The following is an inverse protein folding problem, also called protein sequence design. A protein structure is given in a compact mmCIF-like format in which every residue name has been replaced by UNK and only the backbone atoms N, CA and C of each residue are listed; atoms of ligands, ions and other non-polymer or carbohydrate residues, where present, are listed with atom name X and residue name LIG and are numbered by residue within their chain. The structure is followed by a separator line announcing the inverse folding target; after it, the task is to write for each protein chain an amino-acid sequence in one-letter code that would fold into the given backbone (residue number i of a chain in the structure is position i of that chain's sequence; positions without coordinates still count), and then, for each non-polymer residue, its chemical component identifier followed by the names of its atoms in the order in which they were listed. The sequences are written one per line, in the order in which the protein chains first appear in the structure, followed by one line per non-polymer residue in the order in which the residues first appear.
data_IF_160979267496
#
_entry.id   IF_160979267496
#
_cell.length_a   1.000
_cell.length_b   1.000
_cell.length_c   1.000
_cell.angle_alpha   90.00
_cell.angle_beta   90.00
_cell.angle_gamma   90.00
#
_symmetry.space_group_name_H-M   'P 1'
#
loop_
_entity.id
_entity.type
_entity.pdbx_description
1 polymer ?
#
# COMPACT_ATOMS: atom_id res chain seq x y z
N UNK A 1 -10.57 12.47 -13.94
CA UNK A 1 -11.73 12.88 -15.10
C UNK A 1 -11.99 14.49 -15.41
N UNK A 2 -11.69 15.51 -14.80
CA UNK A 2 -11.82 16.85 -14.84
C UNK A 2 -11.20 17.43 -15.86
N UNK A 3 -9.59 16.83 -16.11
CA UNK A 3 -8.16 16.93 -16.52
C UNK A 3 -8.58 16.61 -18.18
N UNK A 4 -8.99 15.46 -17.93
CA UNK A 4 -9.46 14.72 -19.63
C UNK A 4 -10.60 15.26 -20.63
N UNK A 5 -11.69 15.90 -19.87
CA UNK A 5 -12.76 16.39 -20.39
C UNK A 5 -12.24 17.35 -20.91
N UNK A 6 -12.05 18.45 -19.80
CA UNK A 6 -10.80 19.87 -20.31
C UNK A 6 -10.15 19.67 -21.84
N UNK A 7 -9.45 18.84 -21.61
CA UNK A 7 -8.26 18.69 -23.00
C UNK A 7 -9.46 18.19 -24.22
N UNK A 8 -10.46 17.20 -23.80
CA UNK A 8 -11.48 16.77 -25.18
C UNK A 8 -12.10 18.04 -25.43
N UNK A 9 -12.82 18.95 -24.87
CA UNK A 9 -13.06 20.49 -24.81
C UNK A 9 -12.00 21.12 -26.04
N UNK A 10 -10.92 20.74 -25.71
CA UNK A 10 -9.94 21.93 -26.08
C UNK A 10 -9.67 21.50 -27.25
N UNK A 11 -9.96 20.24 -28.10
CA UNK A 11 -9.47 19.93 -28.91
C UNK A 11 -10.50 19.98 -29.95
N UNK A 12 -11.46 20.35 -29.55
CA UNK A 12 -12.20 20.98 -30.55
C UNK A 12 -12.06 22.41 -31.35
N UNK A 13 -11.50 22.94 -30.71
CA UNK A 13 -11.29 24.01 -31.30
C UNK A 13 -10.41 24.47 -32.39
N UNK A 14 -9.89 23.65 -33.02
CA UNK A 14 -8.69 23.55 -33.88
C UNK A 14 -7.50 22.50 -33.66
N UNK A 15 -6.61 22.55 -35.15
CA UNK A 15 -5.75 21.86 -35.04
C UNK A 15 -4.20 21.56 -33.95
N UNK A 16 -4.45 23.00 -33.62
CA UNK A 16 -3.42 23.49 -32.76
C UNK A 16 -3.84 22.84 -31.29
N UNK A 17 -5.33 23.46 -30.72
CA UNK A 17 -5.67 23.28 -29.87
C UNK A 17 -5.79 21.52 -29.36
N UNK A 18 -6.24 20.89 -30.54
CA UNK A 18 -6.18 19.13 -30.67
C UNK A 18 -4.63 18.75 -30.59
N UNK A 19 -3.49 19.24 -30.91
CA UNK A 19 -2.48 18.89 -30.64
C UNK A 19 -2.36 18.87 -29.16
N UNK A 20 -2.34 20.05 -28.41
CA UNK A 20 -2.32 20.95 -27.25
C UNK A 20 -3.27 19.79 -26.37
N UNK A 21 -4.76 19.11 -26.63
CA UNK A 21 -5.05 18.38 -26.07
C UNK A 21 -4.23 17.09 -25.57
N UNK A 22 -3.50 16.62 -27.24
CA UNK A 22 -3.20 15.18 -26.93
C UNK A 22 -2.11 15.16 -26.18
N UNK A 23 -1.08 16.24 -25.98
CA UNK A 23 0.09 16.51 -25.47
C UNK A 23 -0.43 16.21 -23.76
N UNK A 24 -1.33 16.80 -23.91
CA UNK A 24 -1.74 17.04 -22.17
C UNK A 24 -1.92 15.46 -21.99
N UNK A 25 -3.15 14.65 -22.76
CA UNK A 25 -3.71 13.05 -22.30
C UNK A 25 -2.13 12.33 -22.43
N UNK A 26 -1.11 12.81 -23.26
CA UNK A 26 0.07 12.17 -23.38
C UNK A 26 0.36 11.79 -21.59
N UNK A 27 0.91 13.28 -21.89
CA UNK A 27 1.45 13.63 -20.25
C UNK A 27 0.69 13.21 -18.95
N UNK A 28 -0.32 12.93 -18.88
CA UNK A 28 -1.31 11.80 -17.81
C UNK A 28 -1.03 10.07 -18.59
N UNK A 29 -0.84 10.19 -19.12
CA UNK A 29 -0.41 8.55 -19.60
C UNK A 29 0.36 8.42 -19.29
N UNK A 30 1.51 9.15 -19.41
CA UNK A 30 3.04 8.88 -19.14
C UNK A 30 3.48 8.79 -17.84
N UNK A 31 2.59 9.76 -17.14
CA UNK A 31 2.74 9.80 -15.35
C UNK A 31 2.27 8.35 -14.99
N UNK A 32 1.07 8.21 -15.54
CA UNK A 32 0.48 6.64 -15.24
C UNK A 32 1.23 5.56 -15.31
N UNK A 33 1.87 5.55 -16.22
CA UNK A 33 2.65 4.09 -16.49
C UNK A 33 3.92 4.15 -16.08
N UNK A 34 4.80 5.22 -16.11
CA UNK A 34 6.04 5.72 -14.86
C UNK A 34 5.84 4.74 -13.37
N UNK A 35 4.49 5.26 -12.91
CA UNK A 35 4.61 4.86 -11.05
C UNK A 35 3.56 3.32 -11.43
N UNK A 36 3.15 3.02 -12.22
CA UNK A 36 2.47 1.71 -12.57
C UNK A 36 3.37 0.38 -12.50
N UNK A 37 4.47 1.11 -13.54
CA UNK A 37 6.04 0.52 -14.21
C UNK A 37 6.47 0.44 -12.66
N UNK A 38 7.12 0.84 -12.27
CA UNK A 38 7.76 1.08 -10.52
C UNK A 38 6.83 0.20 -9.64
N UNK A 39 5.66 -0.12 -9.38
CA UNK A 39 5.52 -1.16 -8.11
C UNK A 39 5.07 -2.02 -8.88
N UNK A 40 4.69 -2.30 -10.17
CA UNK A 40 4.67 -3.61 -10.37
C UNK A 40 5.66 -4.31 -10.43
N UNK A 41 7.25 -3.94 -10.27
CA UNK A 41 8.02 -4.34 -10.80
C UNK A 41 8.68 -4.39 -8.99
N UNK A 42 8.03 -3.50 -8.25
CA UNK A 42 8.63 -3.63 -6.79
C UNK A 42 7.56 -4.98 -5.94
N UNK A 43 6.71 -5.41 -6.74
CA UNK A 43 5.80 -6.25 -5.89
C UNK A 43 6.00 -7.78 -6.74
N UNK A 44 6.20 -7.52 -8.10
CA UNK A 44 7.10 -8.89 -8.67
C UNK A 44 8.51 -9.21 -8.04
N UNK A 45 8.97 -8.18 -7.45
CA UNK A 45 10.62 -8.19 -6.60
C UNK A 45 10.61 -9.19 -5.25
N UNK A 46 9.41 -8.43 -4.81
CA UNK A 46 8.81 -9.00 -3.04
C UNK A 46 8.27 -10.52 -3.59
N UNK A 47 7.53 -10.82 -4.46
CA UNK A 47 7.25 -12.37 -4.76
C UNK A 47 8.04 -13.44 -4.59
N UNK A 48 9.28 -12.83 -6.10
CA UNK A 48 10.23 -13.42 -6.14
C UNK A 48 11.27 -13.84 -5.71
N UNK A 49 11.50 -12.74 -4.56
CA UNK A 49 13.40 -12.70 -3.69
C UNK A 49 12.24 -13.16 -2.39
N UNK A 50 11.52 -11.96 -1.36
CA UNK A 50 11.01 -12.01 -0.75
C UNK A 50 10.07 -13.45 -0.18
N UNK A 51 9.09 -13.60 -0.96
CA UNK A 51 8.18 -14.43 -0.26
C UNK A 51 8.91 -16.12 -0.74
N UNK A 52 9.18 -16.16 -2.15
CA UNK A 52 9.54 -17.40 -2.75
C UNK A 52 11.09 -18.02 -2.61
N UNK A 53 12.07 -17.20 -2.73
CA UNK A 53 12.98 -17.40 -2.08
C UNK A 53 13.94 -17.26 -0.42
N UNK A 54 13.38 -16.00 0.05
CA UNK A 54 14.00 -15.88 1.44
C UNK A 54 12.35 -16.83 2.30
N UNK A 55 11.31 -16.56 2.60
CA UNK A 55 10.15 -17.00 3.22
C UNK A 55 10.20 -18.45 2.57
N UNK A 56 9.95 -18.76 1.16
CA UNK A 56 9.95 -20.28 1.25
C UNK A 56 10.98 -21.25 1.32
N UNK A 57 12.14 -20.73 1.24
CA UNK A 57 13.30 -21.46 1.22
C UNK A 57 13.84 -21.98 -0.23
N UNK A 58 12.84 -21.57 -1.04
CA UNK A 58 13.15 -22.04 -2.66
C UNK A 58 14.69 -21.17 -3.25
N UNK A 59 15.23 -22.44 -3.50
CA UNK A 59 16.54 -22.34 -4.48
C UNK A 59 16.38 -22.03 -5.59
N UNK A 60 15.59 -20.67 -6.08
CA UNK A 60 15.32 -20.28 -7.36
C UNK A 60 16.66 -19.98 -8.36
N UNK A 61 16.46 -20.31 -9.69
CA UNK A 61 17.40 -20.04 -10.74
C UNK A 61 17.88 -18.85 -11.08
N UNK A 62 18.18 -18.22 -11.81
CA UNK A 62 18.10 -16.59 -12.65
C UNK A 62 16.43 -16.77 -13.47
N UNK A 63 16.43 -17.54 -14.36
CA UNK A 63 15.40 -18.17 -14.87
C UNK A 63 14.14 -18.35 -14.25
N UNK A 64 14.00 -18.62 -13.50
CA UNK A 64 12.87 -19.19 -12.61
C UNK A 64 12.49 -17.78 -11.69
N UNK A 65 13.02 -17.41 -11.07
CA UNK A 65 13.10 -15.88 -10.55
C UNK A 65 12.51 -14.84 -11.45
N UNK A 66 13.08 -14.55 -12.77
CA UNK A 66 12.62 -13.92 -13.66
C UNK A 66 10.85 -14.47 -14.20
N UNK A 67 11.00 -15.99 -14.01
CA UNK A 67 9.29 -16.40 -14.67
C UNK A 67 8.53 -16.18 -13.47
N UNK A 68 8.72 -16.40 -12.32
CA UNK A 68 7.99 -15.88 -11.45
C UNK A 68 7.55 -14.21 -11.48
N UNK A 69 8.30 -13.53 -11.42
CA UNK A 69 8.63 -12.01 -11.66
C UNK A 69 7.69 -11.89 -12.63
N UNK A 70 7.54 -12.13 -13.87
CA UNK A 70 6.92 -12.39 -14.93
C UNK A 70 5.40 -12.35 -14.95
N UNK A 71 5.08 -13.49 -13.86
CA UNK A 71 4.05 -14.13 -13.84
C UNK A 71 3.53 -13.29 -12.68
N UNK A 72 4.01 -13.33 -12.12
CA UNK A 72 3.51 -11.82 -10.75
C UNK A 72 2.74 -10.58 -11.55
N UNK A 73 3.36 -10.08 -12.44
CA UNK A 73 3.27 -8.81 -13.62
C UNK A 73 1.88 -9.06 -13.98
N UNK A 74 1.79 -9.93 -14.48
CA UNK A 74 0.80 -10.63 -15.53
C UNK A 74 -0.60 -10.95 -14.48
N UNK A 75 -0.44 -11.41 -13.56
CA UNK A 75 -1.29 -11.51 -12.25
C UNK A 75 -1.98 -10.80 -11.56
N UNK A 76 -1.37 -9.50 -11.43
CA UNK A 76 -1.33 -8.40 -11.07
C UNK A 76 -2.35 -7.22 -12.17
N UNK A 77 -1.86 -7.26 -13.01
CA UNK A 77 -2.28 -6.65 -14.21
C UNK A 77 -3.65 -7.45 -15.03
N UNK A 78 -4.01 -8.35 -14.98
CA UNK A 78 -5.37 -9.03 -14.33
C UNK A 78 -6.26 -8.44 -13.64
N UNK A 79 -5.77 -8.82 -12.29
CA UNK A 79 -6.61 -8.32 -11.53
C UNK A 79 -6.81 -6.75 -11.61
N UNK A 80 -5.73 -5.96 -11.96
CA UNK A 80 -6.12 -4.62 -11.93
C UNK A 80 -7.35 -4.26 -13.54
N UNK A 81 -6.86 -5.00 -14.39
CA UNK A 81 -7.90 -4.97 -15.47
C UNK A 81 -9.71 -5.24 -14.86
N UNK A 82 -9.75 -6.61 -14.30
CA UNK A 82 -11.01 -7.09 -13.88
C UNK A 82 -11.51 -5.91 -12.59
N UNK A 83 -10.87 -5.25 -11.73
CA UNK A 83 -11.22 -4.07 -10.90
C UNK A 83 -11.95 -3.09 -11.19
N UNK A 84 -10.77 -2.24 -13.14
CA UNK A 84 -11.33 -1.56 -13.79
C UNK A 84 -12.34 -1.55 -14.74
N UNK A 85 -13.13 -2.57 -14.94
CA UNK A 85 -13.91 -2.80 -15.18
C UNK A 85 -15.48 -2.59 -15.37
N UNK A 86 -15.72 -1.96 -13.48
CA UNK A 86 -16.69 -1.74 -13.24
C UNK A 86 -16.58 0.13 -13.44
N UNK A 87 -17.74 0.40 -14.18
CA UNK A 87 -17.73 2.12 -14.57
C UNK A 87 -17.93 2.80 -12.64
N UNK A 88 -18.83 1.98 -12.09
CA UNK A 88 -19.29 3.04 -10.81
C UNK A 88 -17.95 2.90 -9.67
N UNK A 89 -16.72 2.39 -10.20
CA UNK A 89 -15.34 2.46 -9.08
C UNK A 89 -14.98 3.31 -9.30
N UNK A 90 -14.98 3.81 -8.29
CA UNK A 90 -13.56 4.87 -7.95
C UNK A 90 -12.36 4.70 -7.25
N UNK A 91 -12.08 4.92 -8.74
CA UNK A 91 -10.17 5.01 -8.45
C UNK A 91 -9.89 5.55 -6.93
N UNK A 92 -10.57 6.86 -6.86
CA UNK A 92 -9.86 7.56 -5.19
C UNK A 92 -10.48 5.87 -3.77
N UNK A 93 -11.20 5.74 -4.27
CA UNK A 93 -11.69 4.85 -3.29
C UNK A 93 -11.27 3.37 -3.03
N UNK A 94 -10.87 2.91 -4.17
CA UNK A 94 -9.53 1.65 -4.26
C UNK A 94 -8.20 2.45 -3.92
N UNK A 95 -7.87 3.60 -3.96
CA UNK A 95 -6.58 4.10 -3.45
C UNK A 95 -6.32 4.35 -2.28
N UNK A 96 -7.54 5.23 -1.67
CA UNK A 96 -7.55 5.48 -0.25
C UNK A 96 -7.75 4.08 0.40
N UNK A 97 -8.26 3.28 0.40
CA UNK A 97 -8.41 1.87 0.55
C UNK A 97 -7.38 1.31 1.01
N UNK A 98 -6.37 1.06 -0.21
CA UNK A 98 -5.06 0.85 0.06
C UNK A 98 -4.00 1.33 0.37
N UNK A 99 -4.00 2.68 0.61
CA UNK A 99 -3.36 3.41 1.79
C UNK A 99 -3.95 3.66 3.01
N UNK A 100 -5.00 3.04 3.36
CA UNK A 100 -5.74 2.92 4.93
C UNK A 100 -5.17 1.44 5.35
N UNK A 101 -4.94 0.49 4.53
CA UNK A 101 -4.18 -0.93 4.28
C UNK A 101 -2.53 -0.65 4.62
N UNK A 102 -1.81 -0.05 3.99
CA UNK A 102 -0.89 0.52 4.48
C UNK A 102 -0.38 1.58 5.63
N UNK A 103 -1.31 2.13 5.75
CA UNK A 103 -0.95 3.14 6.88
C UNK A 103 -1.47 2.75 8.44
N UNK A 104 -2.44 2.11 8.40
CA UNK A 104 -3.39 1.31 9.27
C UNK A 104 -2.03 0.01 9.44
N UNK A 105 -1.53 -0.68 8.92
CA UNK A 105 -0.30 -2.17 9.05
C UNK A 105 0.45 -1.07 10.04
N UNK A 106 1.52 -0.17 9.02
CA UNK A 106 3.08 0.20 9.29
C UNK A 106 3.02 1.62 10.14
N UNK A 107 2.00 2.37 9.84
CA UNK A 107 2.30 3.94 10.16
C UNK A 107 2.61 3.66 11.74
N UNK A 108 1.77 3.43 12.78
CA UNK A 108 1.85 3.28 14.12
C UNK A 108 2.99 2.40 14.31
N UNK A 109 3.27 1.24 13.89
CA UNK A 109 4.66 0.56 14.45
C UNK A 109 6.15 1.44 14.04
N UNK A 110 6.00 2.04 12.31
CA UNK A 110 6.91 2.90 12.65
C UNK A 110 7.45 3.72 13.38
N UNK A 111 6.41 4.58 14.26
CA UNK A 111 6.46 5.84 15.07
C UNK A 111 6.76 5.19 16.43
N UNK A 112 6.18 3.64 16.38
CA UNK A 112 6.41 3.06 18.02
C UNK A 112 8.19 2.70 17.55
N UNK A 113 8.51 2.12 16.30
CA UNK A 113 10.39 1.77 16.73
C UNK A 113 11.02 2.68 16.08
N UNK A 114 10.62 3.86 15.63
CA UNK A 114 11.49 5.57 15.73
C UNK A 114 12.06 5.88 16.58
N UNK A 115 10.83 6.11 17.95
CA UNK A 115 10.77 6.60 19.25
C UNK A 115 10.22 5.99 20.30
N UNK A 116 10.06 4.82 20.08
CA UNK A 116 10.11 3.92 21.54
C UNK A 116 10.95 2.70 21.82
N UNK A 117 12.18 3.00 22.44
CA UNK A 117 13.10 2.06 22.70
C UNK A 117 12.49 0.92 23.66
N UNK A 118 11.37 0.53 23.47
CA UNK A 118 10.55 -0.85 24.07
C UNK A 118 9.71 -1.61 23.24
N UNK A 119 9.47 -0.91 22.10
CA UNK A 119 9.16 -1.58 20.96
C UNK A 119 10.37 -2.96 20.62
N UNK A 120 9.13 -4.02 20.50
CA UNK A 120 9.90 -5.21 20.12
C UNK A 120 9.03 -6.17 18.75
N UNK A 121 10.02 -6.93 18.32
CA UNK A 121 9.20 -7.76 17.31
C UNK A 121 7.99 -8.04 17.25
N UNK A 122 7.36 -8.70 18.43
CA UNK A 122 6.43 -9.61 19.22
C UNK A 122 5.34 -8.08 18.67
N UNK A 123 5.26 -6.85 19.41
CA UNK A 123 4.51 -6.12 18.89
C UNK A 123 4.41 -5.55 17.97
N UNK A 124 5.50 -5.16 17.21
CA UNK A 124 5.79 -4.65 15.87
C UNK A 124 4.46 -5.45 15.11
N UNK A 125 4.83 -7.13 14.68
CA UNK A 125 4.13 -7.91 14.54
C UNK A 125 2.29 -7.67 14.64
N UNK A 126 1.97 -7.87 15.61
CA UNK A 126 0.58 -7.83 16.17
C UNK A 126 0.41 -6.64 16.15
N UNK A 127 0.76 -5.29 15.93
CA UNK A 127 0.75 -3.98 15.33
C UNK A 127 0.10 -3.96 14.24
N UNK A 128 1.07 -4.75 13.26
CA UNK A 128 0.96 -4.69 11.90
C UNK A 128 -0.44 -5.20 11.41
N UNK A 129 -0.48 -6.49 12.08
CA UNK A 129 -1.54 -7.49 11.39
C UNK A 129 -3.24 -6.81 12.09
N UNK A 130 -3.05 -6.21 13.41
CA UNK A 130 -4.46 -5.90 13.95
C UNK A 130 -4.84 -4.66 12.89
N UNK A 131 -3.18 -4.01 12.84
CA UNK A 131 -4.22 -2.27 12.20
C UNK A 131 -4.90 -3.08 10.08
N UNK A 132 -3.94 -4.32 10.06
CA UNK A 132 -4.12 -4.54 8.98
C UNK A 132 -5.53 -5.01 8.47
N UNK A 133 -6.05 -5.81 9.57
CA UNK A 133 -7.93 -6.42 9.54
C UNK A 133 -8.48 -5.45 10.04
N UNK A 134 -8.08 -4.32 11.05
CA UNK A 134 -8.97 -3.47 11.37
C UNK A 134 -9.62 -2.67 10.12
N UNK A 135 -8.30 -2.51 9.00
CA UNK A 135 -9.04 -1.57 7.93
C UNK A 135 -10.32 -2.68 7.17
N UNK A 136 -10.07 -3.94 7.49
CA UNK A 136 -10.84 -4.55 6.26
C UNK A 136 -12.91 -4.78 7.28
N UNK A 137 -12.26 -5.00 8.62
CA UNK A 137 -13.42 -4.75 10.09
C UNK A 137 -14.29 -3.35 9.87
N UNK A 138 -13.24 -2.32 9.86
CA UNK A 138 -13.80 -1.13 9.70
C UNK A 138 -14.77 -0.96 8.38
N UNK A 139 -13.93 -1.05 7.12
CA UNK A 139 -14.81 -1.12 5.94
C UNK A 139 -15.79 -1.49 5.88
N UNK A 140 -16.01 -3.00 5.94
CA UNK A 140 -17.48 -3.99 5.59
C UNK A 140 -18.27 -3.91 6.54
N UNK A 141 -17.48 -4.17 8.09
CA UNK A 141 -18.79 -4.45 8.97
C UNK A 141 -18.74 -3.06 9.99
N UNK A 142 -18.27 -1.97 9.96
CA UNK A 142 -18.64 -1.62 11.06
C UNK A 142 -18.88 -0.13 10.47
N UNK A 143 -18.64 0.84 9.39
CA UNK A 143 -18.61 1.87 8.36
C UNK A 143 -20.19 1.33 8.19
N UNK A 144 -20.56 0.54 7.35
CA UNK A 144 -22.44 0.25 6.73
C UNK A 144 -22.95 0.68 8.38
N UNK A 145 -22.70 0.65 9.31
CA UNK A 145 -23.55 0.97 10.78
C UNK A 145 -24.29 2.22 10.24
N UNK A 146 -23.42 3.60 9.59
CA UNK A 146 -23.22 4.81 9.46
C UNK A 146 -22.92 6.06 10.65
N UNK A 147 -23.48 7.01 10.73
CA UNK A 147 -23.05 7.92 11.38
C UNK A 147 -22.07 8.31 12.02
N UNK A 148 -21.34 7.97 13.21
CA UNK A 148 -19.80 8.15 13.71
C UNK A 148 -18.95 7.24 12.92
N UNK A 149 -19.67 6.37 12.73
CA UNK A 149 -18.73 4.89 12.38
C UNK A 149 -18.42 5.70 10.82
N UNK A 150 -19.08 6.36 10.07
CA UNK A 150 -18.70 6.34 8.96
C UNK A 150 -17.17 7.48 8.39
N UNK A 151 -16.47 7.28 9.22
CA UNK A 151 -15.02 8.00 9.09
C UNK A 151 -14.33 7.05 8.34
N UNK A 152 -13.08 7.81 7.67
CA UNK A 152 -12.27 6.47 6.68
C UNK A 152 -11.52 5.68 8.03
N UNK A 153 -11.03 4.68 7.64
CA UNK A 153 -10.94 3.68 7.93
C UNK A 153 -9.24 3.22 8.73
N UNK A 154 -8.77 4.10 7.92
CA UNK A 154 -7.29 4.59 8.38
C UNK A 154 -7.16 4.56 10.47
N UNK A 155 -7.91 5.98 10.57
CA UNK A 155 -7.83 6.03 11.45
C UNK A 155 -7.96 5.30 12.60
N UNK A 156 -9.52 4.09 12.64
CA UNK A 156 -9.12 3.16 13.63
C UNK A 156 -8.51 2.47 13.25
N UNK A 157 -7.77 2.09 12.39
CA UNK A 157 -6.88 0.82 11.84
C UNK A 157 -5.63 1.33 12.89
N UNK A 158 -4.98 2.89 12.19
CA UNK A 158 -4.00 3.41 12.93
C UNK A 158 -4.33 3.16 14.72
N UNK A 159 -5.55 3.65 14.85
CA UNK A 159 -5.35 3.46 16.50
C UNK A 159 -5.23 2.50 17.19
N UNK A 160 -6.10 1.23 16.14
CA UNK A 160 -5.56 -0.38 17.11
C UNK A 160 -4.14 -0.91 16.52
N UNK A 161 -3.86 -0.44 15.62
CA UNK A 161 -2.41 -0.53 15.37
C UNK A 161 -1.22 -0.56 17.04
N UNK A 162 -1.96 1.28 17.14
CA UNK A 162 -0.86 1.82 18.05
C UNK A 162 -1.38 1.14 19.58
N UNK A 163 -2.52 0.63 20.01
CA UNK A 163 -2.78 0.45 20.86
C UNK A 163 -2.26 -1.03 20.99
N UNK A 164 -2.40 -1.95 19.93
CA UNK A 164 -1.96 -3.38 20.29
C UNK A 164 -0.47 -3.38 19.71
N UNK A 165 0.40 -2.66 19.05
CA UNK A 165 2.04 -2.49 19.27
C UNK A 165 2.32 -2.10 20.37
N UNK A 166 1.90 -1.63 21.43
CA UNK A 166 1.97 -0.91 22.72
C UNK A 166 2.26 -2.08 23.80
N UNK A 167 0.34 -2.28 23.69
CA UNK A 167 -0.01 -3.16 24.25
C UNK A 167 0.83 -4.53 24.66
N UNK A 168 1.17 -5.22 23.34
CA UNK A 168 2.00 -6.41 23.15
C UNK A 168 3.29 -6.60 23.45
N UNK A 169 4.01 -4.89 22.63
CA UNK A 169 5.11 -4.68 23.55
C UNK A 169 5.47 -4.79 24.86
N UNK A 170 4.48 -3.96 25.76
CA UNK A 170 4.70 -4.29 27.21
C UNK A 170 4.52 -5.43 28.27
N UNK A 171 4.29 -6.43 27.55
CA UNK A 171 3.91 -7.89 27.81
C UNK A 171 4.43 -9.19 27.30
N UNK A 172 5.48 -8.74 26.78
CA UNK A 172 6.69 -9.55 26.23
C UNK A 172 7.59 -8.99 26.44
N UNK A 173 8.68 -9.73 26.31
CA UNK A 173 10.12 -9.42 26.61
C UNK A 173 10.93 -8.41 25.67
N UNK A 174 11.13 -7.80 26.83
CA UNK A 174 12.24 -6.50 26.39
C UNK A 174 12.94 -6.78 24.91
N UNK A 175 13.44 -6.04 24.11
CA UNK A 175 14.36 -5.76 22.92
C UNK A 175 15.64 -6.47 23.71
N UNK A 176 16.60 -6.91 23.15
CA UNK A 176 18.02 -7.06 23.57
C UNK A 176 18.73 -5.82 23.75
N UNK A 177 19.91 -5.87 24.35
CA UNK A 177 20.69 -4.82 24.87
C UNK A 177 21.14 -4.20 23.38
N UNK A 178 21.56 -4.88 22.30
CA UNK A 178 22.19 -4.51 21.56
C UNK A 178 21.38 -3.86 20.67
N UNK A 179 20.35 -4.36 20.72
CA UNK A 179 19.13 -3.21 19.74
C UNK A 179 19.09 -2.24 20.21
N UNK A 180 18.74 -2.19 22.19
CA UNK A 180 18.81 -0.69 22.62
C UNK A 180 19.76 0.13 22.50
N UNK A 181 21.20 -0.67 22.16
CA UNK A 181 22.68 0.15 21.91
C UNK A 181 22.32 0.73 20.79
N UNK A 182 21.59 0.14 19.54
CA UNK A 182 21.66 0.54 18.35
C UNK A 182 20.37 1.51 18.90
N UNK A 183 19.75 1.82 18.96
CA UNK A 183 18.27 2.78 18.94
C UNK A 183 19.07 4.02 19.49
N UNK A 184 20.03 3.83 20.71
CA UNK A 184 20.52 4.82 21.50
C UNK A 184 21.43 5.71 20.82
N UNK A 185 22.16 4.79 19.69
CA UNK A 185 23.50 5.54 19.14
C UNK A 185 22.75 5.92 17.90
N UNK A 186 21.58 5.50 16.74
CA UNK A 186 20.73 6.18 15.93
C UNK A 186 20.25 7.95 16.59
N UNK A 187 19.74 8.23 17.77
CA UNK A 187 19.62 9.79 18.18
C UNK A 187 21.00 10.78 18.18
#
# INVERSE_FOLDING_TARGET
TLIVRVASLIAQHGVLAAILAGLILAGILAATMSTADSQMLAAASSVSQNILQEFGHMKLTEKQSLFAARLTIICISVVGVVLARDPNSSVFGIVSFAWAGFGGSFGAVVLCSLFWKRCNWQGALAGMLSGGLMVFVWKYIISPLGGVFGIYELLPAFLMSLVVCVVVSLVTPAPSAEIEAEFDAAK
#
